data_IF_133638827038
#
_entry.id   IF_133638827038
#
_cell.length_a   1.000
_cell.length_b   1.000
_cell.length_c   1.000
_cell.angle_alpha   90.00
_cell.angle_beta   90.00
_cell.angle_gamma   90.00
#
_symmetry.space_group_name_H-M   'P 1'
#
loop_
_entity.id
_entity.type
_entity.pdbx_description
1 polymer ?
#
# COMPACT_ATOMS: atom_id res chain seq x y z
N UNK A 1 15.52 13.81 -0.31
CA UNK A 1 14.53 13.60 -0.24
C UNK A 1 13.84 11.93 -0.53
N UNK A 2 14.12 11.64 -1.84
CA UNK A 2 13.91 10.47 -1.98
C UNK A 2 13.92 9.25 -0.85
N UNK A 3 15.27 9.65 -0.19
CA UNK A 3 15.96 8.48 0.50
C UNK A 3 15.17 9.12 1.51
N UNK A 4 14.68 10.01 2.27
CA UNK A 4 13.61 9.65 3.20
C UNK A 4 12.34 9.62 2.82
N UNK A 5 12.17 9.71 1.51
CA UNK A 5 11.01 9.00 1.35
C UNK A 5 10.84 7.59 1.02
N UNK A 6 11.89 6.74 1.03
CA UNK A 6 12.33 5.61 1.07
C UNK A 6 11.83 4.94 2.18
N UNK A 7 12.69 5.75 3.11
CA UNK A 7 12.52 4.98 4.80
C UNK A 7 11.81 5.26 5.70
N UNK A 8 10.94 5.76 4.92
CA UNK A 8 9.27 5.88 5.75
C UNK A 8 8.90 5.07 5.07
N UNK A 9 8.67 4.75 3.80
CA UNK A 9 7.84 3.47 3.44
C UNK A 9 8.48 1.80 4.05
N UNK A 10 9.39 2.01 4.04
CA UNK A 10 10.37 0.67 4.46
C UNK A 10 10.00 0.89 6.20
N UNK A 11 9.79 1.79 6.84
CA UNK A 11 9.56 1.61 8.29
C UNK A 11 8.00 1.32 8.52
N UNK A 12 7.25 1.53 7.56
CA UNK A 12 5.67 1.63 7.51
C UNK A 12 5.53 0.08 7.27
N UNK A 13 6.23 -0.51 6.51
CA UNK A 13 6.34 -1.92 6.33
C UNK A 13 6.78 -2.84 7.09
N UNK A 14 7.58 -2.05 8.01
CA UNK A 14 8.43 -3.31 9.15
C UNK A 14 7.08 -3.23 10.13
N UNK A 15 6.64 -1.97 10.41
CA UNK A 15 5.44 -1.66 11.80
C UNK A 15 4.17 -2.40 10.84
N UNK A 16 3.88 -2.52 9.85
CA UNK A 16 2.36 -2.76 9.61
C UNK A 16 2.17 -3.87 9.20
N UNK A 17 3.32 -4.34 8.56
CA UNK A 17 3.34 -5.53 7.96
C UNK A 17 4.58 -6.60 8.78
N UNK A 18 4.93 -6.32 9.95
CA UNK A 18 5.98 -6.85 10.55
C UNK A 18 4.96 -7.95 11.09
N UNK A 19 4.29 -8.08 11.57
CA UNK A 19 3.39 -9.21 12.23
C UNK A 19 3.42 -10.13 10.69
N UNK A 20 3.31 -9.67 9.32
CA UNK A 20 3.01 -10.92 8.03
C UNK A 20 4.59 -11.03 8.07
N UNK A 21 5.53 -10.43 8.32
CA UNK A 21 6.78 -10.49 7.91
C UNK A 21 7.78 -11.42 8.57
N UNK A 22 6.98 -11.47 9.86
CA UNK A 22 7.87 -11.61 11.13
C UNK A 22 7.48 -12.93 10.58
N UNK A 23 6.88 -13.84 9.88
CA UNK A 23 6.57 -14.77 9.95
C UNK A 23 6.76 -15.35 8.81
N UNK A 24 7.94 -14.41 8.08
CA UNK A 24 8.28 -14.90 6.93
C UNK A 24 9.82 -15.06 7.37
N UNK A 25 9.94 -16.39 7.18
CA UNK A 25 10.82 -16.98 7.83
C UNK A 25 12.10 -16.80 6.54
N UNK A 26 12.86 -16.91 7.33
CA UNK A 26 13.72 -17.00 6.27
C UNK A 26 13.32 -18.23 5.31
N UNK A 27 12.60 -19.01 6.19
CA UNK A 27 12.81 -20.39 5.43
C UNK A 27 12.31 -20.25 4.68
N UNK A 28 11.10 -18.90 4.29
CA UNK A 28 10.70 -18.67 3.26
C UNK A 28 9.73 -20.03 2.24
N UNK A 29 9.14 -20.35 2.94
CA UNK A 29 8.23 -21.74 2.49
C UNK A 29 7.10 -21.52 2.61
N UNK A 30 6.62 -21.82 2.28
CA UNK A 30 4.89 -22.24 1.90
C UNK A 30 4.36 -20.76 1.85
N UNK A 31 3.09 -20.71 2.40
CA UNK A 31 2.31 -19.33 2.73
C UNK A 31 2.89 -18.74 2.58
N UNK A 32 4.24 -18.52 3.47
CA UNK A 32 4.59 -17.31 4.09
C UNK A 32 5.14 -16.83 3.24
N UNK A 33 5.67 -17.25 2.37
CA UNK A 33 6.91 -17.43 1.02
C UNK A 33 5.68 -16.52 0.18
N UNK A 34 4.75 -16.77 0.04
CA UNK A 34 3.79 -16.37 -1.04
C UNK A 34 3.09 -15.08 -0.32
N UNK A 35 2.94 -14.74 1.09
CA UNK A 35 2.31 -13.84 1.35
C UNK A 35 3.16 -12.58 1.03
N UNK A 36 4.97 -12.76 1.86
CA UNK A 36 5.91 -12.10 1.68
C UNK A 36 6.52 -11.47 -0.33
N UNK A 37 5.71 -12.61 -1.29
CA UNK A 37 6.38 -12.19 -2.25
C UNK A 37 5.21 -11.29 -3.10
N UNK A 38 3.67 -11.42 -2.66
CA UNK A 38 2.95 -10.93 -2.94
C UNK A 38 3.26 -9.25 -2.39
N UNK A 39 3.15 -9.15 -1.41
CA UNK A 39 3.37 -8.03 -0.37
C UNK A 39 4.48 -7.17 -1.25
N UNK A 40 5.36 -8.10 -1.50
CA UNK A 40 7.11 -6.95 -2.39
C UNK A 40 6.19 -6.73 -3.47
N UNK A 41 5.35 -7.49 -4.43
CA UNK A 41 5.45 -6.80 -6.00
C UNK A 41 4.04 -5.86 -5.20
N UNK A 42 3.40 -5.84 -4.46
CA UNK A 42 2.54 -4.90 -4.52
C UNK A 42 3.29 -3.64 -4.30
N UNK A 43 3.86 -3.22 -3.61
CA UNK A 43 5.69 -2.32 -3.39
C UNK A 43 5.87 -1.66 -4.41
N UNK A 44 6.07 -2.74 -5.30
CA UNK A 44 6.72 -2.46 -6.68
C UNK A 44 5.94 -2.14 -7.55
N UNK A 45 4.87 -2.24 -7.70
CA UNK A 45 3.75 -1.69 -8.84
C UNK A 45 2.49 -0.88 -8.20
N UNK A 46 2.71 -0.07 -7.05
CA UNK A 46 1.75 -0.07 -6.03
C UNK A 46 1.13 1.33 -7.18
N UNK A 47 1.97 2.18 -7.82
CA UNK A 47 1.38 3.49 -8.67
C UNK A 47 0.63 2.76 -10.31
N UNK A 48 0.48 1.21 -9.90
CA UNK A 48 0.12 0.94 -11.43
C UNK A 48 -1.45 0.06 -11.21
N UNK A 49 -2.72 -0.02 -12.40
CA UNK A 49 -3.22 -0.92 -11.84
C UNK A 49 -3.32 -2.02 -11.42
N UNK A 50 -3.85 -2.30 -10.27
CA UNK A 50 -3.70 -3.80 -9.34
C UNK A 50 -4.98 -3.96 -8.93
N UNK A 51 -5.56 -5.37 -9.13
CA UNK A 51 -6.95 -6.21 -8.70
C UNK A 51 -5.93 -7.25 -7.74
N UNK A 52 -7.28 -7.59 -7.52
CA UNK A 52 -7.01 -9.36 -6.70
C UNK A 52 -7.01 -10.57 -7.87
N UNK A 53 -7.30 -9.95 -8.68
CA UNK A 53 -7.68 -10.76 -9.84
C UNK A 53 -6.44 -11.05 -10.69
N UNK A 54 -5.59 -9.77 -10.92
CA UNK A 54 -4.26 -9.21 -11.50
C UNK A 54 -2.86 -10.68 -10.52
N UNK A 55 -3.23 -10.24 -9.35
CA UNK A 55 -2.14 -10.67 -8.11
C UNK A 55 -2.44 -12.55 -8.28
N UNK A 56 -3.81 -12.70 -8.35
CA UNK A 56 -3.88 -14.17 -8.48
C UNK A 56 -3.22 -14.60 -9.66
N UNK A 57 -3.35 -14.16 -10.72
CA UNK A 57 -2.98 -14.51 -12.14
C UNK A 57 -1.49 -14.76 -11.78
N UNK A 58 -0.56 -13.60 -11.84
CA UNK A 58 0.23 -13.48 -11.37
C UNK A 58 1.18 -14.45 -10.83
N UNK A 59 0.53 -14.46 -9.65
CA UNK A 59 1.15 -15.80 -8.62
C UNK A 59 0.33 -17.30 -9.49
N UNK A 60 0.13 -17.26 -9.93
CA UNK A 60 -0.73 -18.60 -10.23
C UNK A 60 -1.18 -19.59 -9.44
N UNK A 61 -2.52 -18.62 -8.62
CA UNK A 61 -3.06 -19.16 -7.24
C UNK A 61 -4.34 -18.60 -7.97
N UNK A 62 -5.59 -19.28 -7.14
CA UNK A 62 -6.74 -18.56 -7.03
C UNK A 62 -6.88 -17.30 -6.85
N UNK A 63 -8.25 -16.72 -6.95
CA UNK A 63 -8.51 -15.48 -6.07
C UNK A 63 -8.93 -16.09 -4.54
N UNK A 64 -9.30 -16.80 -4.29
CA UNK A 64 -9.57 -17.86 -3.18
C UNK A 64 -8.51 -18.19 -2.08
N UNK A 65 -7.07 -18.44 -3.10
CA UNK A 65 -6.06 -18.26 -2.29
C UNK A 65 -5.33 -17.27 -1.94
N UNK A 66 -5.72 -16.36 -2.27
CA UNK A 66 -5.16 -14.75 -2.13
C UNK A 66 -5.62 -14.49 -0.98
N UNK A 67 -7.22 -14.40 -1.25
CA UNK A 67 -7.92 -13.45 -0.18
C UNK A 67 -8.23 -14.72 1.17
N UNK A 68 -7.80 -15.99 1.41
CA UNK A 68 -7.51 -16.69 2.35
C UNK A 68 -6.54 -16.54 2.86
N UNK A 69 -5.34 -16.10 2.43
CA UNK A 69 -3.85 -15.60 2.61
C UNK A 69 -3.72 -14.34 3.69
N UNK A 70 -4.85 -13.34 2.85
CA UNK A 70 -4.59 -12.19 3.43
C UNK A 70 -5.63 -12.60 4.90
N UNK A 71 -6.17 -13.02 4.87
CA UNK A 71 -7.41 -13.24 6.05
C UNK A 71 -6.84 -13.85 7.03
N UNK A 72 -5.81 -15.12 6.96
CA UNK A 72 -5.00 -15.67 7.98
C UNK A 72 -3.95 -14.84 8.20
N UNK A 73 -3.09 -14.25 7.85
CA UNK A 73 -1.84 -13.65 7.82
C UNK A 73 -2.46 -12.40 8.36
N UNK A 74 -3.18 -11.22 7.86
CA UNK A 74 -3.48 -10.29 8.64
C UNK A 74 -5.17 -9.93 8.84
N UNK A 75 -5.39 -8.86 8.98
CA UNK A 75 -6.67 -7.89 9.75
C UNK A 75 -7.18 -7.58 8.22
N UNK A 76 -6.54 -7.33 6.92
CA UNK A 76 -7.03 -7.01 6.22
C UNK A 76 -7.18 -7.26 5.00
N UNK A 77 -8.28 -6.97 4.02
CA UNK A 77 -8.01 -7.79 2.88
C UNK A 77 -7.57 -7.26 1.68
N UNK A 78 -6.96 -7.97 0.57
CA UNK A 78 -6.05 -7.59 -0.18
C UNK A 78 -6.33 -6.00 -0.61
N UNK A 79 -7.79 -5.81 -0.79
CA UNK A 79 -7.58 -4.28 -1.39
C UNK A 79 -7.67 -3.23 -0.48
N UNK A 80 -7.74 -3.59 0.83
CA UNK A 80 -7.60 -2.75 2.28
C UNK A 80 -5.63 -2.25 2.37
N UNK A 81 -5.42 -3.69 1.86
CA UNK A 81 -3.80 -3.44 2.03
C UNK A 81 -3.01 -2.55 0.56
N UNK A 82 -3.66 -2.67 -0.24
CA UNK A 82 -3.34 -1.85 -1.54
C UNK A 82 -3.47 -0.60 -1.24
N UNK A 83 -4.81 -0.42 -0.64
CA UNK A 83 -5.40 1.32 -0.19
C UNK A 83 -4.41 1.78 0.90
N UNK A 84 -4.25 1.39 1.93
CA UNK A 84 -3.37 1.70 3.14
C UNK A 84 -1.73 1.97 2.70
N UNK A 85 -1.45 0.94 1.54
CA UNK A 85 0.20 1.22 0.79
C UNK A 85 0.30 2.37 -0.01
N UNK A 86 -0.52 2.56 -0.68
CA UNK A 86 -1.06 3.76 -1.41
C UNK A 86 -1.27 5.34 -0.71
N UNK A 87 -1.97 5.48 0.34
CA UNK A 87 -2.40 5.93 1.12
C UNK A 87 -1.04 6.98 1.84
N UNK A 88 -0.32 5.76 2.47
CA UNK A 88 1.00 6.23 3.29
C UNK A 88 2.10 6.87 2.44
N UNK A 89 1.69 6.07 1.34
CA UNK A 89 3.00 7.16 -0.16
C UNK A 89 1.96 8.28 -0.28
N UNK A 90 0.80 8.51 -0.59
CA UNK A 90 0.62 9.59 -0.78
C UNK A 90 0.47 10.78 0.26
N UNK A 91 0.47 10.35 1.04
CA UNK A 91 1.03 11.11 2.49
C UNK A 91 2.56 11.57 2.75
N UNK A 92 3.44 10.86 2.30
CA UNK A 92 5.04 11.02 2.19
C UNK A 92 4.89 11.87 1.08
N UNK A 93 4.37 11.93 -0.23
CA UNK A 93 4.67 12.73 -1.31
C UNK A 93 4.18 13.96 -0.62
N UNK A 94 3.00 14.29 -0.12
CA UNK A 94 2.17 15.46 0.24
C UNK A 94 3.56 15.93 1.34
N UNK A 95 4.10 15.25 2.31
CA UNK A 95 5.23 15.77 3.02
C UNK A 95 6.38 16.43 2.31
N UNK A 96 6.42 15.84 1.33
CA UNK A 96 7.48 16.07 0.45
C UNK A 96 7.45 17.32 -0.67
N UNK A 97 6.45 18.11 -0.59
CA UNK A 97 5.71 19.14 -1.20
C UNK A 97 5.63 18.89 -2.67
N UNK A 98 5.20 17.57 -3.06
CA UNK A 98 4.72 17.24 -4.42
C UNK A 98 2.97 18.07 -4.29
N UNK A 99 2.62 18.30 -5.82
CA UNK A 99 1.37 19.19 -6.03
C UNK A 99 0.39 18.08 -5.73
N UNK A 100 -0.76 18.74 -4.84
CA UNK A 100 -1.43 17.81 -4.48
C UNK A 100 -2.46 17.05 -5.99
N UNK A 101 -2.57 18.04 -7.11
CA UNK A 101 -2.93 17.24 -8.58
C UNK A 101 -2.16 16.21 -9.09
N UNK A 102 -1.02 16.30 -8.66
CA UNK A 102 -0.40 14.95 -9.26
C UNK A 102 0.07 13.66 -8.33
N UNK A 103 -0.24 13.91 -6.80
CA UNK A 103 -0.39 12.62 -5.89
C UNK A 103 -1.09 12.36 -5.85
N UNK A 104 -2.47 12.14 -6.29
CA UNK A 104 -3.47 10.85 -6.70
C UNK A 104 -3.08 10.01 -7.97
N UNK A 105 -2.33 10.54 -9.11
CA UNK A 105 -1.87 9.92 -10.20
C UNK A 105 -0.61 8.98 -9.82
N UNK A 106 -0.21 9.86 -9.03
CA UNK A 106 1.27 8.82 -8.70
C UNK A 106 1.17 7.80 -7.58
N UNK A 107 0.03 7.53 -6.92
CA UNK A 107 -0.40 6.86 -6.23
C UNK A 107 -1.55 5.47 -6.92
N UNK A 108 -1.65 6.05 -7.89
CA UNK A 108 -2.29 5.16 -8.49
C UNK A 108 -3.67 5.31 -8.90
N UNK A 109 -4.11 6.51 -8.71
CA UNK A 109 -5.06 6.65 -8.69
C UNK A 109 -5.91 7.60 -10.03
N UNK A 110 -6.18 7.20 -11.18
CA UNK A 110 -6.62 7.87 -11.79
C UNK A 110 -7.53 8.86 -12.08
N UNK A 111 -8.59 8.98 -11.05
CA UNK A 111 -9.58 9.93 -11.20
C UNK A 111 -9.36 10.62 -9.56
N UNK A 112 -9.20 11.92 -9.49
CA UNK A 112 -8.78 12.79 -8.31
C UNK A 112 -10.10 12.74 -7.04
N UNK A 113 -11.18 12.62 -8.04
CA UNK A 113 -11.96 11.79 -6.38
C UNK A 113 -12.08 10.89 -5.80
N UNK A 114 -11.72 10.13 -6.34
CA UNK A 114 -11.41 8.76 -5.95
C UNK A 114 -10.33 8.69 -4.96
N UNK A 115 -9.40 9.51 -5.32
CA UNK A 115 -8.28 9.61 -4.39
C UNK A 115 -8.23 10.42 -2.92
N UNK A 116 -9.21 11.19 -3.68
CA UNK A 116 -9.50 12.31 -2.22
C UNK A 116 -10.72 11.67 -1.47
N UNK A 117 -11.25 10.61 -1.79
CA UNK A 117 -12.38 10.06 -0.82
C UNK A 117 -11.41 9.14 -0.34
N UNK A 118 -10.51 8.57 -0.69
CA UNK A 118 -9.95 6.97 -0.49
C UNK A 118 -8.70 7.68 0.90
N UNK A 119 -8.18 8.94 0.82
CA UNK A 119 -6.94 9.75 1.66
C UNK A 119 -8.17 10.13 2.59
N UNK A 120 -9.17 10.70 2.33
CA UNK A 120 -10.15 11.15 3.55
C UNK A 120 -10.48 9.73 4.70
N UNK A 121 -11.29 8.60 3.72
CA UNK A 121 -11.48 7.75 4.31
C UNK A 121 -10.31 6.93 5.63
N UNK A 122 -9.29 7.23 4.66
CA UNK A 122 -8.08 6.20 5.36
C UNK A 122 -7.37 7.38 6.46
N UNK A 123 -7.56 8.37 6.66
CA UNK A 123 -6.94 9.53 7.75
C UNK A 123 -7.84 10.59 8.12
N UNK A 124 -9.16 10.73 7.97
CA UNK A 124 -9.96 11.09 8.78
C UNK A 124 -9.81 12.70 7.79
N UNK A 125 -8.61 13.16 7.54
CA UNK A 125 -9.01 14.62 7.09
C UNK A 125 -8.82 14.95 5.65
N UNK A 126 -9.00 15.12 4.62
CA UNK A 126 -8.61 15.59 3.22
C UNK A 126 -7.01 16.09 2.92
N UNK A 127 -6.47 15.54 2.07
CA UNK A 127 -5.17 15.89 1.44
C UNK A 127 -4.85 17.56 1.78
N UNK A 128 -5.87 18.28 1.72
CA UNK A 128 -5.55 19.63 1.34
C UNK A 128 -5.90 19.58 3.06
N UNK A 129 -6.24 19.66 3.71
CA UNK A 129 -6.58 19.99 5.38
C UNK A 129 -5.11 19.43 5.42
N UNK A 130 -4.83 17.60 5.11
CA UNK A 130 -3.60 17.48 5.72
C UNK A 130 -1.99 18.75 5.67
N UNK A 131 -2.27 18.63 3.77
CA UNK A 131 -1.08 19.45 3.64
C UNK A 131 -1.22 20.59 4.34
N UNK A 132 -2.48 21.47 4.99
CA UNK A 132 -2.66 22.68 5.59
C UNK A 132 -1.85 22.78 7.02
N UNK A 133 -2.12 21.91 7.83
CA UNK A 133 -1.68 20.97 9.02
C UNK A 133 0.02 21.13 9.25
N UNK A 134 0.17 20.33 7.59
CA UNK A 134 1.92 20.56 8.42
C UNK A 134 2.67 22.03 7.57
N UNK A 135 1.54 22.83 7.19
CA UNK A 135 2.27 24.39 7.21
C UNK A 135 3.41 24.27 5.74
N UNK A 136 2.58 23.74 4.79
CA UNK A 136 3.31 23.61 3.71
C UNK A 136 2.46 24.39 2.37
#
# INVERSE_FOLDING_TARGET
MDKEYLNNRDRFLETESAVLLVARPQEGRGSQDLMSRICAYVEEHLTEKLTLRDVAKIFQVSVSTVTQLFQRKSDMTFHQYLTRQRMQLAKQLIQDRVPLEEVGKLVGYVDHSTFYRAFRQTFGISPREYRKKLNL
#
